data_IF_260850368908
#
_entry.id   IF_260850368908
#
_cell.length_a   1.000
_cell.length_b   1.000
_cell.length_c   1.000
_cell.angle_alpha   90.00
_cell.angle_beta   90.00
_cell.angle_gamma   90.00
#
_symmetry.space_group_name_H-M   'P 1'
#
loop_
_entity.id
_entity.type
_entity.pdbx_description
1 polymer ?
#
# COMPACT_ATOMS: atom_id res chain seq x y z
N UNK A 1 -22.75 -7.03 9.27
CA UNK A 1 -21.58 -6.70 7.98
C UNK A 1 -20.48 -6.85 8.38
N UNK A 2 -19.85 -7.80 7.55
CA UNK A 2 -18.25 -8.34 7.51
C UNK A 2 -17.47 -6.87 7.70
N UNK A 3 -16.92 -6.72 9.54
CA UNK A 3 -15.97 -5.55 9.19
C UNK A 3 -14.83 -5.74 8.41
N UNK A 4 -14.57 -5.31 7.42
CA UNK A 4 -13.33 -5.30 6.66
C UNK A 4 -12.25 -4.93 7.15
N UNK A 5 -11.31 -6.02 7.52
CA UNK A 5 -10.23 -5.84 8.96
C UNK A 5 -9.16 -5.38 7.71
N UNK A 6 -9.07 -3.51 8.28
CA UNK A 6 -8.20 -3.19 7.36
C UNK A 6 -6.39 -4.09 7.39
N UNK A 7 -6.15 -4.22 8.76
CA UNK A 7 -5.18 -5.05 9.33
C UNK A 7 -4.99 -6.36 8.40
N UNK A 8 -5.78 -7.01 7.65
CA UNK A 8 -5.81 -8.38 7.40
C UNK A 8 -5.15 -7.99 5.79
N UNK A 9 -6.29 -6.90 5.23
CA UNK A 9 -5.86 -6.40 4.00
C UNK A 9 -4.40 -6.00 3.94
N UNK A 10 -4.05 -5.38 5.34
CA UNK A 10 -2.67 -4.86 4.70
C UNK A 10 -1.57 -5.26 5.13
N UNK A 11 -1.64 -6.89 6.03
CA UNK A 11 -0.79 -7.67 5.81
C UNK A 11 -0.28 -8.67 4.78
N UNK A 12 -1.93 -8.82 3.93
CA UNK A 12 -1.57 -9.05 2.66
C UNK A 12 -1.52 -8.49 1.58
N UNK A 13 -1.42 -7.20 1.51
CA UNK A 13 -0.89 -6.57 0.18
C UNK A 13 0.77 -6.30 0.82
N UNK A 14 1.38 -6.28 2.11
CA UNK A 14 2.76 -6.05 2.81
C UNK A 14 3.14 -7.38 2.49
N UNK A 15 2.65 -8.34 2.06
CA UNK A 15 2.89 -9.67 2.02
C UNK A 15 3.72 -10.06 0.34
N UNK A 16 2.18 -9.41 -0.52
CA UNK A 16 2.70 -9.27 -1.79
C UNK A 16 3.67 -8.08 -2.49
N UNK A 17 3.23 -7.68 -1.64
CA UNK A 17 5.03 -6.32 -2.35
C UNK A 17 6.12 -6.78 -2.05
N UNK A 18 6.31 -7.84 -1.53
CA UNK A 18 7.79 -8.37 -1.17
C UNK A 18 8.13 -9.61 -2.45
N UNK A 19 6.82 -9.49 -3.48
CA UNK A 19 6.93 -9.77 -4.57
C UNK A 19 8.21 -10.13 -5.68
N UNK A 20 7.14 -9.69 -6.91
CA UNK A 20 8.18 -9.46 -8.29
C UNK A 20 7.65 -8.15 -8.33
N UNK A 21 8.47 -7.28 -9.01
CA UNK A 21 8.37 -5.66 -9.67
C UNK A 21 7.14 -5.67 -9.94
N UNK A 22 6.87 -6.48 -11.14
CA UNK A 22 5.06 -6.13 -11.38
C UNK A 22 4.05 -6.02 -10.86
N UNK A 23 4.11 -6.91 -9.52
CA UNK A 23 3.18 -6.71 -8.73
C UNK A 23 3.12 -5.50 -7.62
N UNK A 24 4.03 -4.93 -7.61
CA UNK A 24 4.46 -3.72 -6.62
C UNK A 24 3.84 -2.48 -6.77
N UNK A 25 3.68 -2.04 -8.39
CA UNK A 25 2.92 -1.22 -8.67
C UNK A 25 1.29 -1.15 -8.42
N UNK A 26 0.78 -2.52 -9.03
CA UNK A 26 -0.74 -2.99 -8.61
C UNK A 26 -1.01 -2.71 -7.06
N UNK A 27 -0.24 -3.20 -6.13
CA UNK A 27 -0.11 -2.83 -4.74
C UNK A 27 -0.38 -1.67 -3.93
N UNK A 28 1.01 -0.97 -5.09
CA UNK A 28 0.31 0.59 -4.52
C UNK A 28 -0.45 1.16 -4.81
N UNK A 29 -1.04 0.88 -6.08
CA UNK A 29 -2.18 1.97 -6.74
C UNK A 29 -3.12 0.96 -5.21
N UNK A 30 -3.32 0.22 -4.93
CA UNK A 30 -4.16 -0.97 -3.56
C UNK A 30 -4.53 -0.21 -2.43
N UNK A 31 -3.04 0.07 -1.98
CA UNK A 31 -2.60 0.83 -0.99
C UNK A 31 -3.01 2.28 -0.73
N UNK A 32 -2.90 3.23 -1.92
CA UNK A 32 -3.82 4.21 -1.90
C UNK A 32 -4.81 4.44 -2.26
N UNK A 33 -5.44 3.89 -2.57
CA UNK A 33 -7.13 3.48 -2.83
C UNK A 33 -7.70 3.01 -1.53
N UNK A 34 -7.40 2.48 -1.05
CA UNK A 34 -7.41 1.50 0.57
C UNK A 34 -7.38 2.55 1.85
N UNK A 35 -5.98 3.64 1.34
CA UNK A 35 -5.56 4.92 2.52
C UNK A 35 -6.75 6.12 2.16
N UNK A 36 -7.24 6.34 0.97
CA UNK A 36 -8.06 7.08 0.65
C UNK A 36 -9.48 7.21 1.37
N UNK A 37 -10.16 5.50 1.34
CA UNK A 37 -11.31 4.93 1.28
C UNK A 37 -10.98 5.81 3.42
N UNK A 38 -10.03 4.67 3.73
CA UNK A 38 -9.84 5.23 5.11
C UNK A 38 -9.85 6.69 5.74
N UNK A 39 -9.44 7.39 4.70
CA UNK A 39 -9.55 8.97 4.72
C UNK A 39 -10.64 9.25 4.81
N UNK A 40 -11.52 8.96 3.62
CA UNK A 40 -12.86 9.57 3.78
C UNK A 40 -13.87 8.92 4.65
N UNK A 41 -13.70 7.89 4.98
CA UNK A 41 -14.65 7.03 6.39
C UNK A 41 -14.04 7.86 7.80
N UNK A 42 -13.33 8.69 7.51
CA UNK A 42 -12.95 9.56 9.17
C UNK A 42 -11.76 8.09 9.77
N UNK A 43 -11.40 7.15 9.32
CA UNK A 43 -10.86 6.30 10.16
C UNK A 43 -8.90 6.74 10.35
N UNK A 44 -8.53 6.25 11.51
CA UNK A 44 -6.97 6.68 11.21
C UNK A 44 -6.29 5.89 10.41
N UNK A 45 -5.67 6.41 9.63
CA UNK A 45 -4.32 5.44 9.10
C UNK A 45 -3.09 5.15 9.75
N UNK A 46 -2.97 3.36 9.89
CA UNK A 46 -1.63 2.66 10.60
C UNK A 46 -0.69 3.84 10.36
N UNK A 47 0.72 3.57 11.08
CA UNK A 47 1.82 3.66 10.30
C UNK A 47 2.07 2.77 9.41
N UNK A 48 2.07 1.34 9.32
CA UNK A 48 2.13 0.32 8.89
C UNK A 48 1.52 1.05 7.41
N UNK A 49 0.54 1.26 7.06
CA UNK A 49 0.30 1.40 5.58
C UNK A 49 1.19 2.60 5.13
N UNK A 50 1.96 3.49 6.01
CA UNK A 50 2.33 4.89 5.36
C UNK A 50 3.74 4.84 4.87
N UNK A 51 4.24 3.32 5.93
CA UNK A 51 5.56 3.27 5.71
C UNK A 51 6.10 2.18 4.58
N UNK A 52 4.65 1.46 4.14
CA UNK A 52 4.62 0.65 2.91
C UNK A 52 4.58 1.63 1.93
N UNK A 53 3.49 2.93 2.09
CA UNK A 53 3.10 3.77 0.55
C UNK A 53 4.72 3.89 0.67
N UNK A 54 5.14 4.66 1.54
CA UNK A 54 6.62 5.56 1.13
C UNK A 54 7.64 4.26 0.46
N UNK A 55 8.24 3.34 0.94
CA UNK A 55 8.78 2.47 0.83
C UNK A 55 8.47 2.15 -0.76
N UNK A 56 7.43 1.91 -1.62
CA UNK A 56 7.23 0.99 -2.66
C UNK A 56 7.48 2.79 -3.83
N UNK A 57 7.11 4.06 -3.31
CA UNK A 57 7.22 5.21 -3.62
C UNK A 57 8.34 5.37 -4.01
N UNK A 58 9.45 5.38 -2.78
CA UNK A 58 11.13 5.44 -3.25
C UNK A 58 11.57 4.61 -4.70
N UNK A 59 11.00 2.86 -4.01
CA UNK A 59 11.39 1.49 -4.98
C UNK A 59 10.99 2.08 -6.45
N UNK A 60 10.02 2.86 -7.19
CA UNK A 60 9.92 3.23 -8.23
C UNK A 60 10.49 4.41 -8.89
N UNK A 61 10.44 5.38 -7.75
CA UNK A 61 11.61 6.56 -7.67
C UNK A 61 12.72 5.96 -7.97
N UNK A 62 13.21 5.06 -7.60
CA UNK A 62 14.04 4.79 -8.09
C UNK A 62 14.37 3.54 -9.32
N UNK A 63 13.43 3.17 -9.85
CA UNK A 63 13.56 2.65 -10.79
C UNK A 63 13.24 3.52 -12.08
N UNK A 64 12.49 4.68 -11.67
CA UNK A 64 12.38 5.56 -12.61
C UNK A 64 13.25 6.66 -13.14
N UNK A 65 14.33 6.35 -12.34
CA UNK A 65 14.83 7.33 -12.52
C UNK A 65 16.41 6.73 -13.38
N UNK A 66 16.42 5.85 -15.03
CA UNK A 66 17.75 5.78 -15.49
C UNK A 66 19.03 6.70 -15.29
N UNK A 67 20.53 5.66 -15.14
CA UNK A 67 21.53 6.29 -15.02
C UNK A 67 21.90 7.09 -15.86
#
# INVERSE_FOLDING_TARGET
>A
MVEVDYNAELSRLLTESQGDQGDAHEIHMRLKQTIATMRAEGLPIPEDFKRLEAALDAEFEADAKPA
#
